data_IF_185505946607
#
_entry.id   IF_185505946607
#
_cell.length_a   1.000
_cell.length_b   1.000
_cell.length_c   1.000
_cell.angle_alpha   90.00
_cell.angle_beta   90.00
_cell.angle_gamma   90.00
#
_symmetry.space_group_name_H-M   'P 1'
#
loop_
_entity.id
_entity.type
_entity.pdbx_description
1 polymer ?
#
# COMPACT_ATOMS: atom_id res chain seq x y z
N UNK A 1 -0.55 68.70 -8.14
CA UNK A 1 0.96 67.66 -8.71
C UNK A 1 -0.02 66.32 -8.30
N UNK A 2 0.46 65.25 -8.98
CA UNK A 2 -0.34 63.49 -8.42
C UNK A 2 1.23 62.80 -8.52
N UNK A 3 1.17 62.06 -7.40
CA UNK A 3 2.16 61.25 -6.60
C UNK A 3 1.49 59.81 -6.46
N UNK A 4 1.48 58.97 -7.66
CA UNK A 4 1.51 57.63 -7.46
C UNK A 4 1.67 56.92 -6.34
N UNK A 5 0.60 56.35 -5.67
CA UNK A 5 1.08 55.11 -4.94
C UNK A 5 1.33 53.58 -5.13
N UNK A 6 2.31 53.22 -4.86
CA UNK A 6 2.39 52.30 -5.81
C UNK A 6 1.99 51.07 -4.82
N UNK A 7 0.48 50.50 -4.86
CA UNK A 7 0.34 49.36 -3.99
C UNK A 7 0.89 47.96 -4.81
N UNK A 8 1.28 47.45 -4.13
CA UNK A 8 2.05 46.20 -3.88
C UNK A 8 0.87 45.29 -3.98
N UNK A 9 1.05 44.39 -5.25
CA UNK A 9 -0.23 43.16 -5.61
C UNK A 9 0.06 42.53 -3.95
N UNK A 10 -0.27 42.00 -3.16
CA UNK A 10 -0.79 41.11 -2.41
C UNK A 10 -0.91 40.09 -3.04
N UNK A 11 0.14 39.21 -3.61
CA UNK A 11 -0.31 37.89 -3.96
C UNK A 11 -1.21 36.93 -3.20
N UNK A 12 -2.04 36.98 -3.07
CA UNK A 12 -3.03 36.41 -2.01
C UNK A 12 -2.28 34.50 -2.11
N UNK A 13 -2.97 34.37 -0.55
CA UNK A 13 -2.71 32.73 -0.29
C UNK A 13 -3.51 32.10 -1.01
N UNK A 14 -4.35 32.20 -1.91
CA UNK A 14 -4.89 31.19 -2.79
C UNK A 14 -4.17 30.36 -3.22
N UNK A 15 -2.48 30.73 -3.82
CA UNK A 15 -1.92 29.75 -4.97
C UNK A 15 -1.49 28.21 -4.16
N UNK A 16 -1.23 28.78 -2.94
CA UNK A 16 -0.87 27.50 -1.98
C UNK A 16 -1.87 26.77 -1.93
N UNK A 17 -3.09 27.25 -1.23
CA UNK A 17 -4.60 26.58 -1.23
C UNK A 17 -5.03 25.65 -2.48
N UNK A 18 -5.08 26.42 -3.63
CA UNK A 18 -5.39 25.64 -4.76
C UNK A 18 -4.57 24.58 -5.16
N UNK A 19 -2.85 24.57 -4.57
CA UNK A 19 -2.09 23.72 -5.42
C UNK A 19 -2.08 22.25 -3.76
N UNK A 20 -2.48 22.44 -2.55
CA UNK A 20 -3.38 21.57 -1.96
C UNK A 20 -4.61 20.68 -2.27
N UNK A 21 -5.49 21.67 -2.52
CA UNK A 21 -6.50 20.97 -2.98
C UNK A 21 -6.39 20.46 -4.20
N UNK A 22 -5.39 20.85 -4.91
CA UNK A 22 -5.46 19.86 -6.34
C UNK A 22 -4.71 18.78 -5.83
N UNK A 23 -3.59 18.73 -4.88
CA UNK A 23 -3.06 17.75 -4.19
C UNK A 23 -3.85 16.54 -3.68
N UNK A 24 -4.67 16.98 -2.98
CA UNK A 24 -5.59 16.69 -2.24
C UNK A 24 -6.64 15.67 -2.75
N UNK A 25 -7.13 16.56 -4.37
CA UNK A 25 -8.63 15.88 -5.60
C UNK A 25 -7.47 14.44 -5.71
N UNK A 26 -6.56 14.93 -6.48
CA UNK A 26 -5.36 14.05 -6.69
C UNK A 26 -5.14 12.87 -6.08
N UNK A 27 -4.96 12.77 -5.21
CA UNK A 27 -4.74 11.56 -3.63
C UNK A 27 -6.07 11.48 -3.32
N UNK A 28 -6.91 11.58 -3.58
CA UNK A 28 -8.39 11.05 -2.86
C UNK A 28 -8.69 10.16 -4.72
N UNK A 29 -9.10 11.13 -5.42
CA UNK A 29 -8.96 10.47 -6.96
C UNK A 29 -7.75 9.06 -7.14
N UNK A 30 -7.32 8.94 -7.04
CA UNK A 30 -5.61 8.02 -7.33
C UNK A 30 -6.36 7.05 -6.08
N UNK A 31 -6.91 6.92 -5.08
CA UNK A 31 -7.61 6.10 -4.06
C UNK A 31 -8.54 5.55 -4.43
N UNK A 32 -9.47 6.28 -4.43
CA UNK A 32 -10.86 5.59 -5.20
C UNK A 32 -10.60 4.99 -6.35
N UNK A 33 -9.37 4.90 -7.17
CA UNK A 33 -9.79 4.34 -8.68
C UNK A 33 -8.83 2.63 -7.88
N UNK A 34 -7.64 3.11 -6.75
CA UNK A 34 -7.10 1.64 -6.43
C UNK A 34 -7.94 1.03 -6.07
N UNK A 35 -8.97 1.42 -5.20
CA UNK A 35 -10.07 0.46 -4.92
C UNK A 35 -11.03 -0.26 -5.79
N UNK A 36 -11.38 0.76 -6.66
CA UNK A 36 -12.29 0.72 -7.92
C UNK A 36 -11.64 -0.77 -9.06
N UNK A 37 -10.31 -1.38 -8.82
CA UNK A 37 -9.68 -1.40 -9.34
C UNK A 37 -8.81 -2.99 -8.78
N UNK A 38 -9.37 -2.90 -7.35
CA UNK A 38 -9.07 -4.41 -6.52
C UNK A 38 -10.22 -4.79 -5.96
N UNK A 39 -11.29 -4.55 -6.61
CA UNK A 39 -12.20 -5.53 -6.30
C UNK A 39 -12.58 -6.89 -6.94
N UNK A 40 -11.17 -7.29 -7.84
CA UNK A 40 -10.72 -8.22 -8.21
C UNK A 40 -9.90 -9.21 -7.25
N UNK A 41 -10.10 -10.20 -6.77
CA UNK A 41 -9.23 -11.14 -5.74
C UNK A 41 -7.87 -11.16 -6.35
N UNK A 42 -6.86 -11.20 -5.89
CA UNK A 42 -5.13 -11.34 -6.40
C UNK A 42 -5.19 -12.54 -6.68
N UNK A 43 -5.33 -12.90 -7.83
CA UNK A 43 -4.91 -14.34 -7.99
C UNK A 43 -3.74 -14.58 -8.17
N UNK A 44 -3.59 -13.84 -9.33
CA UNK A 44 -1.50 -13.88 -9.40
C UNK A 44 -0.62 -13.70 -8.46
N UNK A 45 -0.74 -12.96 -7.40
CA UNK A 45 -0.07 -13.04 -6.15
C UNK A 45 -0.17 -14.25 -5.52
N UNK A 46 -1.51 -14.67 -5.61
CA UNK A 46 -1.45 -16.04 -4.97
C UNK A 46 -0.79 -16.83 -5.59
N UNK A 47 -0.77 -17.28 -6.83
CA UNK A 47 -0.04 -17.77 -7.62
C UNK A 47 1.49 -17.49 -7.34
N UNK A 48 2.06 -16.58 -7.73
CA UNK A 48 3.35 -16.25 -7.33
C UNK A 48 3.78 -17.03 -5.48
N UNK A 49 2.92 -16.81 -4.76
CA UNK A 49 3.56 -17.14 -3.43
C UNK A 49 3.36 -18.78 -3.48
N UNK A 50 2.70 -19.76 -4.10
CA UNK A 50 2.62 -20.51 -4.26
C UNK A 50 3.62 -21.51 -5.49
N UNK A 51 4.13 -20.34 -6.72
CA UNK A 51 5.40 -20.98 -7.51
C UNK A 51 6.65 -20.65 -6.98
N UNK A 52 7.20 -19.74 -5.77
CA UNK A 52 7.82 -19.41 -4.52
C UNK A 52 8.13 -20.66 -3.89
N UNK A 53 7.07 -21.82 -3.40
CA UNK A 53 7.42 -22.46 -2.21
C UNK A 53 8.03 -23.69 -3.26
N UNK A 54 9.70 -24.45 -2.84
CA UNK A 54 9.69 -25.80 -3.44
C UNK A 54 8.63 -26.88 -3.51
N UNK A 55 8.26 -27.57 -4.63
CA UNK A 55 7.55 -28.84 -4.43
C UNK A 55 8.01 -29.59 -3.44
N UNK A 56 7.45 -29.53 -2.51
CA UNK A 56 7.99 -30.65 -1.22
C UNK A 56 6.57 -31.84 -0.91
N UNK A 57 6.92 -32.96 -1.35
CA UNK A 57 5.61 -33.92 -0.80
C UNK A 57 5.79 -34.31 1.11
N UNK A 58 6.57 -33.47 1.89
CA UNK A 58 7.18 -33.94 2.66
C UNK A 58 6.43 -32.54 3.42
N UNK A 59 4.82 -33.27 4.46
CA UNK A 59 4.11 -32.25 5.47
C UNK A 59 5.06 -31.34 6.54
N UNK A 60 4.56 -30.15 6.23
CA UNK A 60 5.74 -29.40 7.29
C UNK A 60 4.73 -29.57 8.66
N UNK A 61 5.48 -29.73 9.72
CA UNK A 61 4.58 -29.66 11.70
C UNK A 61 5.02 -28.09 11.81
N UNK A 62 3.73 -27.81 11.32
CA UNK A 62 3.91 -26.31 12.44
C UNK A 62 4.01 -26.43 13.73
N UNK A 63 4.48 -26.41 14.48
CA UNK A 63 4.44 -26.75 16.27
C UNK A 63 3.04 -25.61 16.56
N UNK A 64 3.19 -24.40 16.17
CA UNK A 64 2.14 -23.42 16.17
C UNK A 64 1.40 -22.95 14.90
N UNK A 65 0.07 -23.25 15.35
CA UNK A 65 -0.45 -22.21 14.21
C UNK A 65 -0.34 -20.69 14.22
N UNK A 66 0.01 -20.44 12.74
CA UNK A 66 0.11 -18.99 12.57
C UNK A 66 -1.16 -18.78 12.98
N UNK A 67 -0.86 -17.20 13.81
CA UNK A 67 -1.87 -16.53 14.62
C UNK A 67 -2.28 -14.97 13.65
N UNK A 68 -3.64 -14.95 12.64
CA UNK A 68 -4.16 -14.47 12.13
C UNK A 68 -5.41 -13.62 12.91
N UNK A 69 -5.45 -12.38 13.27
CA UNK A 69 -6.42 -11.69 14.16
C UNK A 69 -7.50 -11.52 13.41
N UNK A 70 -8.73 -12.50 14.07
CA UNK A 70 -9.80 -12.91 13.90
C UNK A 70 -10.88 -10.82 13.87
N UNK A 71 -10.37 -9.98 14.46
CA UNK A 71 -10.70 -8.47 14.28
C UNK A 71 -10.83 -8.22 12.69
N UNK A 72 -9.77 -9.06 12.16
CA UNK A 72 -9.83 -8.53 10.30
C UNK A 72 -10.84 -8.88 9.66
N UNK A 73 -11.74 -10.27 10.15
CA UNK A 73 -12.66 -10.90 8.90
C UNK A 73 -13.69 -10.63 9.30
N UNK A 74 -14.05 -9.79 10.98
CA UNK A 74 -15.53 -9.83 11.64
C UNK A 74 -15.12 -8.29 11.76
N UNK A 75 -15.19 -7.34 11.00
CA UNK A 75 -14.99 -5.55 11.62
C UNK A 75 -15.26 -4.84 10.25
N UNK A 76 -16.80 -4.54 10.67
CA UNK A 76 -16.96 -3.56 9.69
C UNK A 76 -15.64 -2.24 9.82
N UNK A 77 -14.71 -2.20 9.03
CA UNK A 77 -13.90 -1.27 8.95
C UNK A 77 -13.85 -0.39 8.27
N UNK A 78 -14.03 1.13 8.66
CA UNK A 78 -14.14 2.39 7.79
C UNK A 78 -12.88 2.21 6.27
N UNK A 79 -13.25 3.12 5.72
CA UNK A 79 -12.16 2.91 4.42
C UNK A 79 -10.34 3.03 4.90
N UNK A 80 -10.52 3.82 5.54
CA UNK A 80 -9.07 4.42 5.77
C UNK A 80 -8.47 3.65 7.33
N UNK A 81 -8.97 2.52 7.95
CA UNK A 81 -8.89 2.27 8.71
C UNK A 81 -8.38 1.14 7.82
N UNK A 82 -8.98 0.33 7.23
CA UNK A 82 -8.87 -1.07 6.11
C UNK A 82 -7.38 -0.41 5.26
N UNK A 83 -7.33 0.68 4.96
CA UNK A 83 -6.13 0.83 3.91
C UNK A 83 -4.74 1.10 4.74
N UNK A 84 -5.24 1.51 6.04
CA UNK A 84 -4.26 1.52 7.28
C UNK A 84 -3.48 -0.09 7.60
N UNK A 85 -4.82 -1.11 7.67
CA UNK A 85 -4.58 -2.39 7.72
C UNK A 85 -4.07 -3.30 7.03
N UNK A 86 -4.78 -3.08 5.63
CA UNK A 86 -3.52 -3.90 4.87
C UNK A 86 -2.26 -3.27 4.26
N UNK A 87 -2.40 -1.71 4.35
CA UNK A 87 -0.45 -1.59 4.05
C UNK A 87 0.12 -1.90 5.11
N UNK A 88 -0.38 -2.28 6.70
CA UNK A 88 0.49 -3.04 8.06
C UNK A 88 1.04 -4.44 7.23
N UNK A 89 -0.22 -4.79 6.79
CA UNK A 89 -0.42 -6.60 6.75
C UNK A 89 0.92 -6.85 5.75
N UNK A 90 0.96 -5.94 4.61
CA UNK A 90 1.78 -5.66 3.17
C UNK A 90 3.23 -5.29 3.53
N UNK A 91 3.37 -4.51 4.45
CA UNK A 91 4.33 -4.25 5.12
C UNK A 91 5.79 -5.34 5.63
N UNK A 92 4.18 -6.20 6.36
CA UNK A 92 4.92 -6.67 7.46
C UNK A 92 4.86 -8.49 6.33
N UNK A 93 4.38 -8.27 5.21
CA UNK A 93 4.79 -9.87 4.43
C UNK A 93 5.78 -9.23 3.66
N UNK A 94 5.87 -8.06 3.36
CA UNK A 94 7.77 -7.47 2.52
C UNK A 94 8.53 -8.06 3.07
N UNK A 95 8.08 -7.81 4.60
CA UNK A 95 9.41 -7.82 5.53
C UNK A 95 9.70 -9.63 5.79
N UNK A 96 8.97 -10.33 5.81
CA UNK A 96 9.16 -11.42 6.11
C UNK A 96 9.28 -12.33 4.75
N UNK A 97 9.13 -11.66 3.35
CA UNK A 97 8.92 -12.30 2.22
C UNK A 97 10.94 -11.89 2.01
N UNK A 98 11.25 -10.35 2.38
CA UNK A 98 12.40 -10.08 2.09
C UNK A 98 13.85 -10.80 2.93
N UNK A 99 13.60 -11.22 3.88
CA UNK A 99 14.51 -11.96 4.87
C UNK A 99 15.03 -13.06 4.30
N UNK A 100 16.28 -13.22 4.78
CA UNK A 100 17.18 -14.22 4.27
C UNK A 100 17.03 -15.43 4.84
N UNK A 101 16.50 -15.36 6.29
CA UNK A 101 16.73 -16.54 7.05
C UNK A 101 14.99 -17.43 6.60
N UNK A 102 14.18 -17.29 5.83
CA UNK A 102 13.14 -17.89 5.30
C UNK A 102 13.50 -18.75 3.97
N UNK A 103 14.13 -17.75 3.59
CA UNK A 103 13.87 -17.93 1.89
C UNK A 103 15.25 -18.88 0.95
N UNK A 104 16.16 -19.26 1.71
CA UNK A 104 17.50 -20.14 1.07
C UNK A 104 17.02 -21.08 0.40
N UNK A 105 15.53 -21.47 0.23
CA UNK A 105 15.06 -22.68 -0.67
C UNK A 105 13.54 -22.46 -1.59
N UNK A 106 13.43 -21.12 -1.50
CA UNK A 106 12.21 -20.79 -2.59
C UNK A 106 13.00 -20.13 -3.68
N UNK A 107 12.13 -20.47 -4.94
CA UNK A 107 12.66 -20.00 -6.43
C UNK A 107 12.79 -18.37 -6.56
N UNK A 108 13.71 -18.32 -6.82
CA UNK A 108 14.38 -16.42 -6.52
C UNK A 108 13.20 -15.81 -7.44
N UNK A 109 12.88 -15.98 -8.87
CA UNK A 109 12.58 -15.29 -9.64
C UNK A 109 11.29 -15.10 -8.88
N UNK A 110 9.68 -16.04 -9.01
CA UNK A 110 8.52 -15.75 -8.34
C UNK A 110 8.60 -14.81 -7.08
N UNK A 111 9.76 -15.18 -6.21
CA UNK A 111 10.26 -14.11 -4.53
C UNK A 111 9.82 -13.04 -5.28
N UNK A 112 11.25 -12.47 -6.73
CA UNK A 112 11.23 -11.53 -6.77
C UNK A 112 9.65 -10.32 -7.13
N UNK A 113 9.77 -11.23 -8.18
CA UNK A 113 8.43 -10.44 -9.11
C UNK A 113 7.52 -10.44 -7.50
N UNK A 114 6.99 -10.86 -7.28
CA UNK A 114 5.87 -10.82 -5.45
C UNK A 114 6.52 -9.51 -5.09
N UNK A 115 7.43 -9.91 -4.17
CA UNK A 115 8.21 -8.71 -3.94
C UNK A 115 8.06 -7.09 -4.56
N UNK A 116 8.63 -7.35 -5.81
CA UNK A 116 8.19 -5.71 -6.66
C UNK A 116 6.35 -5.36 -6.67
N UNK A 117 5.82 -6.39 -7.03
CA UNK A 117 4.08 -6.20 -6.77
C UNK A 117 4.17 -5.62 -5.68
N UNK A 118 4.13 -6.23 -4.32
CA UNK A 118 4.31 -5.64 -2.84
C UNK A 118 4.72 -4.54 -2.71
N UNK A 119 5.85 -4.08 -3.26
CA UNK A 119 6.61 -3.09 -2.80
C UNK A 119 5.46 -1.76 -3.51
N UNK A 120 5.04 -1.95 -5.27
CA UNK A 120 4.10 -1.33 -5.50
C UNK A 120 3.18 -0.92 -5.11
N UNK A 121 2.32 -1.97 -4.74
CA UNK A 121 0.96 -1.81 -3.86
C UNK A 121 1.37 -1.20 -2.50
N UNK A 122 2.19 -1.43 -1.60
CA UNK A 122 2.74 -0.16 -0.24
C UNK A 122 2.67 1.36 -0.73
N UNK A 123 3.44 1.33 -1.93
CA UNK A 123 3.97 2.65 -2.24
C UNK A 123 2.45 3.14 -2.75
N UNK A 124 1.74 2.34 -3.34
CA UNK A 124 -0.03 3.13 -3.40
C UNK A 124 -0.71 3.42 -2.70
N UNK A 125 -0.48 2.57 -1.43
CA UNK A 125 -1.41 2.85 -0.23
C UNK A 125 -0.80 3.50 0.55
N UNK A 126 0.37 4.54 0.50
CA UNK A 126 1.33 5.14 1.23
C UNK A 126 1.02 6.67 0.95
N UNK A 127 1.02 6.66 -0.42
CA UNK A 127 0.24 8.08 -1.41
C UNK A 127 -1.54 8.27 -0.86
N UNK A 128 -1.98 6.99 -0.62
CA UNK A 128 -3.28 7.07 0.51
C UNK A 128 -3.57 7.65 1.11
N UNK A 129 -2.63 8.23 2.44
CA UNK A 129 -2.48 8.29 3.75
C UNK A 129 -2.50 10.01 3.08
N UNK A 130 -3.46 10.64 4.10
CA UNK A 130 -3.57 12.13 3.78
C UNK A 130 -2.47 11.94 4.95
N UNK A 131 -1.62 12.84 4.72
CA UNK A 131 -0.42 13.51 5.40
C UNK A 131 -1.28 14.62 6.74
N UNK A 132 -0.73 13.94 7.89
CA UNK A 132 -1.74 14.04 9.31
C UNK A 132 -1.58 15.52 9.53
#
# INVERSE_FOLDING_TARGET
>A
MATFTTQQPRLCHGTPALLLLLTALTATLACQHLWTHHDTFPWEQLQLLHDMAPNSTHPCQLQQPPFFPDTLRHTNLNPQQAAGTALRILQHLFHTLSTNTTSHHWHTQPRHRLLNQLQHYIHRLEQCRPDS
#
